data_IF_765411715806
#
_entry.id   IF_765411715806
#
_cell.length_a   1.000
_cell.length_b   1.000
_cell.length_c   1.000
_cell.angle_alpha   90.00
_cell.angle_beta   90.00
_cell.angle_gamma   90.00
#
_symmetry.space_group_name_H-M   'P 1'
#
loop_
_entity.id
_entity.type
_entity.pdbx_description
1 polymer ?
#
# COMPACT_ATOMS: atom_id res chain seq x y z
N UNK A 1 14.32 -7.90 14.15
CA UNK A 1 13.61 -6.71 13.16
C UNK A 1 13.10 -8.17 12.61
N UNK A 2 11.86 -8.25 11.78
CA UNK A 2 11.84 -9.22 10.78
C UNK A 2 11.87 -9.32 9.85
N UNK A 3 13.10 -10.04 9.04
CA UNK A 3 13.54 -9.24 7.37
C UNK A 3 12.63 -9.49 6.54
N UNK A 4 11.45 -9.73 6.74
CA UNK A 4 10.24 -9.28 5.54
C UNK A 4 9.40 -8.68 5.43
N UNK A 5 9.61 -7.77 6.80
CA UNK A 5 8.85 -6.61 6.64
C UNK A 5 9.71 -5.21 6.72
N UNK A 6 10.16 -4.87 5.71
CA UNK A 6 10.88 -3.13 4.96
C UNK A 6 10.33 -2.43 4.38
N UNK A 7 10.78 -1.37 4.98
CA UNK A 7 10.73 0.45 4.68
C UNK A 7 11.49 0.48 3.33
N UNK A 8 11.59 1.04 2.41
CA UNK A 8 12.10 2.26 1.46
C UNK A 8 11.98 3.52 1.54
N UNK A 9 12.69 4.48 2.26
CA UNK A 9 12.77 5.87 2.20
C UNK A 9 12.93 6.44 0.96
N UNK A 10 12.27 7.88 0.44
CA UNK A 10 12.16 8.78 -0.32
C UNK A 10 11.98 8.05 -1.84
N UNK A 11 11.32 6.63 -2.52
CA UNK A 11 10.95 6.01 -3.98
C UNK A 11 10.39 7.22 -4.33
N UNK A 12 9.28 8.00 -3.72
CA UNK A 12 8.84 9.02 -4.51
C UNK A 12 8.83 10.31 -3.85
N UNK A 13 9.26 11.30 -4.27
CA UNK A 13 9.69 12.52 -3.85
C UNK A 13 8.11 13.28 -3.57
N UNK A 14 8.26 14.54 -2.75
CA UNK A 14 6.91 15.16 -2.38
C UNK A 14 5.90 15.53 -3.25
N UNK A 15 6.93 15.94 -4.40
CA UNK A 15 5.84 16.26 -5.87
C UNK A 15 4.90 15.43 -6.51
N UNK A 16 5.55 14.42 -6.77
CA UNK A 16 5.01 13.08 -7.26
C UNK A 16 3.62 12.94 -6.05
N UNK A 17 4.25 12.81 -4.77
CA UNK A 17 3.11 12.35 -3.77
C UNK A 17 1.90 13.45 -3.89
N UNK A 18 2.48 15.05 -3.98
CA UNK A 18 0.86 15.71 -4.17
C UNK A 18 0.91 15.27 -5.18
N UNK A 19 1.25 15.29 -6.24
CA UNK A 19 0.33 14.92 -7.66
C UNK A 19 -0.60 13.43 -7.82
N UNK A 20 -0.04 12.87 -7.29
CA UNK A 20 -1.07 11.43 -6.50
C UNK A 20 -2.11 12.28 -5.86
N UNK A 21 -2.26 13.45 -5.04
CA UNK A 21 -3.54 13.23 -4.01
C UNK A 21 -4.23 14.06 -4.77
N UNK A 22 -3.72 15.21 -5.95
CA UNK A 22 -4.56 15.71 -6.23
C UNK A 22 -5.56 15.09 -7.54
N UNK A 23 -4.60 13.98 -8.13
CA UNK A 23 -5.31 12.80 -8.98
C UNK A 23 -6.31 12.29 -7.85
N UNK A 24 -6.12 11.80 -7.13
CA UNK A 24 -6.81 11.51 -6.19
C UNK A 24 -8.40 12.60 -5.98
N UNK A 25 -8.47 14.09 -5.47
CA UNK A 25 -9.31 15.01 -5.21
C UNK A 25 -10.04 15.56 -6.68
N UNK A 26 -9.09 15.38 -7.53
CA UNK A 26 -9.59 15.70 -8.86
C UNK A 26 -10.95 14.79 -9.52
N UNK A 27 -10.52 13.60 -9.06
CA UNK A 27 -11.46 12.08 -9.41
C UNK A 27 -12.88 12.15 -9.72
N UNK A 28 -13.68 11.98 -10.79
CA UNK A 28 -14.61 11.87 -10.77
C UNK A 28 -15.02 10.33 -10.41
N UNK A 29 -14.06 9.32 -10.02
CA UNK A 29 -14.12 7.84 -10.31
C UNK A 29 -13.75 7.28 -8.62
N UNK A 30 -14.44 8.36 -7.49
CA UNK A 30 -14.21 8.16 -5.78
C UNK A 30 -15.35 6.79 -5.77
N UNK A 31 -14.86 6.12 -5.01
CA UNK A 31 -15.66 5.08 -4.83
C UNK A 31 -15.44 4.29 -3.12
N UNK A 32 -16.57 5.50 -2.36
CA UNK A 32 -16.35 4.77 -0.69
C UNK A 32 -16.50 3.16 -0.92
N UNK A 33 -15.78 3.03 0.44
CA UNK A 33 -15.55 1.55 0.41
C UNK A 33 -16.15 1.94 2.35
N UNK A 34 -17.48 1.12 2.10
CA UNK A 34 -17.83 1.00 3.70
C UNK A 34 -18.49 -0.58 3.89
N UNK A 35 -17.79 -1.13 4.99
CA UNK A 35 -18.23 -2.69 5.34
C UNK A 35 -18.66 -2.31 6.52
N UNK A 36 -19.54 -3.24 7.03
CA UNK A 36 -20.15 -3.00 8.98
C UNK A 36 -19.13 -3.83 9.63
N UNK A 37 -17.88 -4.52 8.79
CA UNK A 37 -16.81 -4.96 9.51
C UNK A 37 -15.07 -4.20 9.12
N UNK A 38 -15.04 -3.20 8.50
CA UNK A 38 -14.21 -2.47 7.96
C UNK A 38 -13.33 -3.42 7.39
N UNK A 39 -12.79 -2.52 5.81
CA UNK A 39 -12.41 -1.41 6.01
C UNK A 39 -13.20 -0.56 5.39
N UNK A 40 -12.70 0.70 6.05
CA UNK A 40 -13.60 1.99 5.56
C UNK A 40 -12.81 3.03 5.08
N UNK A 41 -12.58 3.30 4.11
CA UNK A 41 -12.19 4.48 3.02
C UNK A 41 -12.82 4.96 2.07
N UNK A 42 -12.43 6.12 1.40
CA UNK A 42 -12.65 5.99 -0.44
C UNK A 42 -11.17 5.91 -1.71
N UNK A 43 -11.58 5.29 -1.75
CA UNK A 43 -10.60 5.11 -3.19
C UNK A 43 -11.05 5.33 -4.52
N UNK A 44 -9.89 5.59 -5.18
CA UNK A 44 -9.76 5.23 -6.65
C UNK A 44 -8.55 4.60 -7.28
N UNK A 45 -9.69 3.60 -8.57
CA UNK A 45 -8.14 2.66 -9.05
C UNK A 45 -8.02 3.14 -10.35
N UNK A 46 -6.59 3.46 -10.38
CA UNK A 46 -5.98 4.40 -11.52
C UNK A 46 -5.88 3.36 -12.76
N UNK A 47 -5.83 1.79 -12.79
CA UNK A 47 -5.61 1.02 -13.74
C UNK A 47 -7.04 1.19 -14.54
N UNK A 48 -8.31 1.23 -13.90
CA UNK A 48 -9.61 1.40 -14.44
C UNK A 48 -10.09 2.78 -15.56
N UNK A 49 -8.82 3.66 -15.98
CA UNK A 49 -8.88 4.61 -16.22
C UNK A 49 -7.77 5.27 -17.45
N UNK A 50 -8.45 5.70 -18.46
CA UNK A 50 -7.46 5.39 -19.72
C UNK A 50 -6.38 6.60 -19.40
N UNK A 51 -7.11 7.85 -18.47
CA UNK A 51 -6.25 9.03 -18.35
C UNK A 51 -5.25 8.54 -17.38
N UNK A 52 -5.23 7.87 -16.54
CA UNK A 52 -4.22 7.65 -15.91
C UNK A 52 -3.00 6.75 -16.50
N UNK A 53 -2.99 5.55 -17.01
CA UNK A 53 -2.34 5.14 -17.43
C UNK A 53 -0.76 5.44 -17.66
N UNK A 54 -0.54 7.01 -18.20
CA UNK A 54 0.91 7.23 -17.59
C UNK A 54 1.71 7.27 -16.37
N UNK A 55 0.51 7.78 -15.29
CA UNK A 55 0.91 7.52 -14.16
C UNK A 55 1.41 6.21 -13.51
N UNK A 56 0.32 5.36 -14.15
CA UNK A 56 0.14 4.04 -13.72
C UNK A 56 1.70 3.41 -14.15
N UNK A 57 2.14 3.68 -15.32
CA UNK A 57 3.48 3.25 -15.53
C UNK A 57 4.74 3.78 -15.14
N UNK A 58 4.34 4.80 -14.65
CA UNK A 58 5.90 5.80 -14.18
C UNK A 58 5.78 5.04 -12.84
N UNK A 59 4.92 4.71 -12.12
CA UNK A 59 4.52 4.59 -10.49
C UNK A 59 4.90 2.63 -10.29
N UNK A 60 5.02 1.47 -12.07
CA UNK A 60 5.28 1.12 -11.68
C UNK A 60 6.50 0.47 -11.91
N UNK A 61 7.09 1.27 -12.50
CA UNK A 61 9.03 1.11 -12.45
C UNK A 61 9.30 1.40 -11.52
N UNK A 62 8.99 2.37 -10.58
CA UNK A 62 9.47 2.67 -9.03
C UNK A 62 9.63 1.63 -8.52
N UNK A 63 7.95 1.05 -8.37
CA UNK A 63 8.15 -0.76 -7.59
C UNK A 63 8.63 -1.23 -8.22
N UNK A 64 8.75 -1.60 -9.18
CA UNK A 64 9.55 -2.66 -9.71
C UNK A 64 11.01 -2.05 -9.17
N UNK A 65 11.47 -0.84 -8.95
CA UNK A 65 13.01 -1.28 -8.49
C UNK A 65 12.56 -1.06 -6.78
N UNK A 66 11.50 -0.67 -6.08
CA UNK A 66 11.68 -1.39 -5.21
C UNK A 66 11.57 -2.55 -4.82
N UNK A 67 11.08 -3.43 -5.31
CA UNK A 67 11.18 -4.95 -5.64
C UNK A 67 12.44 -5.65 -6.17
N UNK A 68 12.73 -5.11 -6.93
CA UNK A 68 14.13 -5.90 -6.71
C UNK A 68 15.51 -5.67 -5.83
N UNK A 69 15.09 -4.66 -4.94
CA UNK A 69 15.77 -3.90 -4.10
C UNK A 69 15.89 -4.60 -2.78
N UNK A 70 14.29 -5.04 -2.96
CA UNK A 70 13.10 -6.10 -1.73
C UNK A 70 14.47 -7.10 -1.89
N UNK A 71 14.35 -7.67 -3.29
CA UNK A 71 14.94 -9.31 -3.33
C UNK A 71 16.15 -9.50 -3.13
N UNK A 72 17.24 -8.65 -3.43
CA UNK A 72 18.53 -8.18 -3.24
C UNK A 72 18.45 -8.06 -1.54
N UNK A 73 18.00 -7.52 -0.91
CA UNK A 73 18.23 -7.76 0.69
C UNK A 73 17.50 -8.94 0.98
N UNK A 74 17.29 -9.82 0.40
CA UNK A 74 16.83 -11.68 1.08
C UNK A 74 17.61 -12.71 -0.15
N UNK A 75 18.95 -12.48 0.23
CA UNK A 75 20.09 -13.39 -0.76
C UNK A 75 19.69 -14.78 -0.75
N UNK A 76 18.97 -15.19 0.95
CA UNK A 76 18.75 -16.38 1.15
C UNK A 76 17.60 -17.14 0.37
N UNK A 77 16.96 -15.93 -0.02
CA UNK A 77 15.42 -16.67 -0.61
C UNK A 77 15.18 -16.54 -2.21
N UNK A 78 16.19 -15.71 -2.60
CA UNK A 78 16.38 -15.58 -4.12
C UNK A 78 16.32 -17.10 -5.08
N UNK A 79 16.39 -18.23 -4.68
CA UNK A 79 16.09 -19.71 -5.51
C UNK A 79 14.66 -19.70 -5.49
N UNK A 80 13.59 -19.26 -4.03
CA UNK A 80 12.28 -19.44 -4.14
C UNK A 80 11.66 -18.43 -4.59
N UNK A 81 12.51 -17.23 -5.34
CA UNK A 81 11.66 -16.10 -6.13
C UNK A 81 10.99 -16.97 -7.04
N UNK A 82 9.58 -16.02 -6.85
CA UNK A 82 9.22 -16.57 -8.45
C UNK A 82 9.26 -16.31 -9.85
N UNK A 83 9.13 -16.52 -10.60
CA UNK A 83 10.01 -16.73 -11.49
C UNK A 83 9.05 -15.62 -12.71
N UNK A 84 7.31 -15.56 -12.64
CA UNK A 84 6.44 -14.88 -12.97
C UNK A 84 5.78 -14.26 -11.92
N UNK A 85 5.47 -12.63 -12.48
CA UNK A 85 4.68 -12.25 -11.35
C UNK A 85 4.72 -10.95 -12.07
N UNK A 86 3.24 -10.28 -11.63
CA UNK A 86 2.18 -9.40 -12.33
C UNK A 86 1.86 -8.22 -10.79
N UNK A 87 1.79 -7.29 -11.31
CA UNK A 87 1.68 -6.20 -10.34
C UNK A 87 -0.39 -6.29 -10.68
N UNK A 88 -0.86 -6.10 -9.34
CA UNK A 88 -2.84 -5.76 -9.29
C UNK A 88 -2.73 -4.36 -9.91
N UNK A 89 -3.57 -3.73 -9.90
CA UNK A 89 -4.20 -2.37 -9.71
C UNK A 89 -3.99 -1.79 -8.96
N UNK A 90 -3.17 -0.22 -8.82
CA UNK A 90 -2.73 0.59 -8.37
C UNK A 90 -3.79 1.62 -8.05
N UNK A 91 -3.96 1.30 -6.79
CA UNK A 91 -5.47 2.28 -6.12
C UNK A 91 -4.82 3.12 -5.48
N UNK A 92 -5.17 4.69 -5.13
CA UNK A 92 -4.83 5.49 -3.97
C UNK A 92 -6.26 5.51 -3.10
N UNK A 93 -6.21 5.46 -2.05
CA UNK A 93 -6.87 5.27 -0.67
C UNK A 93 -6.62 6.09 -0.03
N UNK A 94 -7.97 7.15 0.65
CA UNK A 94 -8.08 7.68 1.42
C UNK A 94 -8.73 7.92 2.48
N UNK A 95 -8.13 8.09 3.89
CA UNK A 95 -9.07 7.97 5.02
C UNK A 95 -8.88 9.48 5.93
N UNK A 96 -10.55 9.46 5.77
CA UNK A 96 -10.44 10.69 6.50
C UNK A 96 -10.47 11.04 8.21
N UNK A 97 -10.24 12.30 8.48
CA UNK A 97 -9.35 12.12 9.68
C UNK A 97 -11.11 12.55 10.53
N UNK A 98 -10.57 12.07 11.82
CA UNK A 98 -12.06 12.12 13.17
C UNK A 98 -13.25 11.51 12.31
N UNK A 99 -13.15 10.45 11.90
CA UNK A 99 -14.42 9.14 11.43
C UNK A 99 -13.64 7.71 11.76
N UNK A 100 -14.69 6.77 10.91
CA UNK A 100 -14.50 5.68 11.35
C UNK A 100 -13.54 5.20 10.19
N UNK A 101 -12.66 5.73 9.28
CA UNK A 101 -12.12 5.24 8.49
C UNK A 101 -10.71 4.66 9.07
N UNK A 102 -10.55 3.32 9.13
CA UNK A 102 -9.25 2.78 9.11
C UNK A 102 -9.53 1.00 8.56
N UNK A 103 -8.07 0.80 8.91
CA UNK A 103 -8.24 -0.82 8.32
C UNK A 103 -7.87 -1.42 9.69
N UNK A 104 -9.12 -2.71 10.10
CA UNK A 104 -8.94 -2.97 11.29
C UNK A 104 -7.66 -4.41 11.09
N UNK A 105 -7.52 -5.09 12.07
CA UNK A 105 -6.58 -6.36 12.21
C UNK A 105 -6.98 -7.15 10.87
N UNK A 106 -6.11 -7.76 10.17
CA UNK A 106 -6.53 -8.39 8.92
C UNK A 106 -5.10 -8.79 8.23
N UNK A 107 -5.56 -9.85 7.46
CA UNK A 107 -4.31 -10.43 6.03
C UNK A 107 -5.32 -9.90 4.91
N UNK A 108 -4.21 -9.53 3.74
CA UNK A 108 -4.88 -9.06 2.68
C UNK A 108 -4.77 -10.31 1.80
N UNK A 109 -4.57 -11.73 2.19
CA UNK A 109 -4.75 -13.06 1.69
C UNK A 109 -5.71 -13.80 2.66
N UNK A 110 -7.03 -13.78 1.79
CA UNK A 110 -8.13 -14.54 2.81
C UNK A 110 -8.51 -15.47 2.20
N UNK A 111 -8.36 -15.17 0.69
CA UNK A 111 -9.34 -16.85 -0.16
C UNK A 111 -8.90 -16.89 -0.89
N UNK A 112 -9.58 -17.86 -2.06
CA UNK A 112 -9.22 -18.66 -3.40
C UNK A 112 -8.54 -16.98 -4.48
N UNK A 113 -9.68 -15.90 -4.50
CA UNK A 113 -9.00 -14.45 -5.23
C UNK A 113 -7.90 -13.70 -4.89
N UNK A 114 -7.78 -13.81 -3.43
CA UNK A 114 -6.38 -13.11 -2.93
C UNK A 114 -5.10 -13.92 -2.92
N UNK A 115 -5.52 -15.34 -3.20
CA UNK A 115 -4.53 -16.68 -3.22
C UNK A 115 -3.20 -16.06 -3.68
N UNK A 116 -3.24 -15.37 -4.74
CA UNK A 116 -2.14 -15.45 -5.93
C UNK A 116 -1.28 -14.03 -5.57
N UNK A 117 -1.49 -13.09 -4.21
CA UNK A 117 -0.62 -12.38 -3.42
C UNK A 117 0.59 -12.89 -2.88
N UNK A 118 2.01 -12.19 -3.36
CA UNK A 118 2.77 -13.03 -3.12
C UNK A 118 4.03 -11.42 -2.22
N UNK A 119 3.64 -10.53 -2.41
CA UNK A 119 3.66 -9.12 -1.91
C UNK A 119 2.74 -8.08 -1.67
N UNK A 120 3.04 -7.81 -0.23
CA UNK A 120 2.03 -5.95 -0.46
C UNK A 120 3.05 -5.06 -0.48
N UNK A 121 2.48 -4.03 -1.48
CA UNK A 121 3.38 -2.40 -1.16
C UNK A 121 2.07 -1.37 -0.80
N UNK A 122 2.77 -1.21 0.10
CA UNK A 122 1.70 0.32 0.57
C UNK A 122 2.79 1.84 0.61
N UNK A 123 2.93 2.84 -0.45
CA UNK A 123 3.07 3.98 -0.19
C UNK A 123 2.29 5.07 0.44
N UNK A 124 2.95 5.21 1.44
CA UNK A 124 2.23 6.78 1.76
C UNK A 124 2.80 7.97 1.37
N UNK A 125 1.58 8.61 1.23
CA UNK A 125 1.50 10.05 0.13
C UNK A 125 1.60 11.05 0.50
N UNK A 126 1.51 11.33 1.91
CA UNK A 126 1.59 12.34 2.89
C UNK A 126 1.56 11.89 4.48
N UNK A 127 1.76 13.02 5.34
CA UNK A 127 2.20 13.03 6.90
C UNK A 127 1.38 13.99 7.38
N UNK A 128 2.02 14.20 8.56
CA UNK A 128 1.55 15.44 9.55
C UNK A 128 0.29 15.61 9.71
N UNK A 129 -0.50 14.29 10.58
CA UNK A 129 -1.38 14.23 11.36
C UNK A 129 -1.31 13.02 12.39
N UNK A 130 -1.91 13.10 13.85
CA UNK A 130 -2.07 12.09 14.47
C UNK A 130 -2.32 10.92 14.30
N UNK A 131 -1.75 9.86 14.87
CA UNK A 131 -2.92 8.10 13.97
C UNK A 131 -1.90 7.53 12.89
N UNK A 132 -2.60 6.90 12.34
CA UNK A 132 -2.63 6.53 11.00
C UNK A 132 -1.60 5.83 10.72
N UNK A 133 -1.06 5.19 11.83
CA UNK A 133 0.27 3.90 11.19
C UNK A 133 -0.15 2.97 11.01
N UNK A 134 0.36 1.75 10.04
CA UNK A 134 0.51 0.65 10.06
C UNK A 134 1.46 -0.20 11.35
N UNK A 135 0.59 -0.95 11.77
CA UNK A 135 0.97 -1.75 13.00
C UNK A 135 1.25 -3.23 12.47
N UNK A 136 1.67 -4.00 12.87
CA UNK A 136 1.96 -5.81 12.51
C UNK A 136 2.09 -6.18 13.96
N UNK A 137 1.46 -6.37 15.02
CA UNK A 137 0.78 -6.48 16.38
C UNK A 137 2.10 -7.74 16.60
N UNK A 138 1.60 -8.62 15.52
CA UNK A 138 2.33 -10.10 16.23
C UNK A 138 3.93 -9.96 15.57
N UNK A 139 4.22 -9.07 15.26
CA UNK A 139 6.21 -8.60 14.84
C UNK A 139 6.14 -7.59 15.86
N UNK A 140 5.85 -6.74 16.50
CA UNK A 140 6.29 -6.16 17.52
C UNK A 140 6.35 -4.48 16.42
N UNK A 141 6.39 -4.99 15.11
CA UNK A 141 6.55 -3.41 14.41
C UNK A 141 5.21 -2.52 14.26
N UNK A 142 5.69 -1.36 14.06
CA UNK A 142 4.71 -0.13 13.58
C UNK A 142 5.44 0.97 13.31
N UNK A 143 4.96 1.56 12.18
CA UNK A 143 5.72 2.09 11.04
C UNK A 143 4.26 3.35 11.17
N UNK A 144 5.04 4.49 10.92
CA UNK A 144 4.57 6.01 10.66
C UNK A 144 4.84 6.27 8.99
N UNK A 145 3.22 7.13 9.10
CA UNK A 145 3.67 7.49 7.23
C UNK A 145 4.84 8.68 7.22
N UNK A 146 5.47 8.65 5.86
CA UNK A 146 6.27 9.12 5.78
C UNK A 146 6.07 9.62 4.46
N UNK A 147 6.09 10.47 3.80
CA UNK A 147 5.87 11.04 2.26
C UNK A 147 6.74 10.15 0.97
N UNK A 148 6.28 9.50 0.19
CA UNK A 148 7.31 8.84 -0.63
C UNK A 148 7.90 7.58 -0.38
N UNK A 149 7.75 7.15 1.18
CA UNK A 149 7.99 5.66 2.00
C UNK A 149 7.21 4.77 1.18
N UNK A 150 7.61 3.59 0.62
CA UNK A 150 7.19 2.01 0.16
C UNK A 150 7.38 1.10 1.70
N UNK A 151 6.07 0.94 2.01
CA UNK A 151 6.40 -0.85 3.00
C UNK A 151 6.08 -1.40 2.74
N UNK A 152 6.92 -2.44 2.24
CA UNK A 152 6.71 -3.90 1.48
C UNK A 152 6.80 -5.15 2.64
N UNK A 153 5.61 -6.29 2.62
CA UNK A 153 5.79 -7.20 3.25
C UNK A 153 4.86 -8.28 2.26
N UNK A 154 5.07 -10.04 2.88
CA UNK A 154 4.12 -10.37 3.08
C UNK A 154 2.82 -10.78 3.29
N UNK A 155 1.55 -10.61 2.19
CA UNK A 155 0.13 -9.91 3.01
C UNK A 155 -0.44 -11.28 3.56
N UNK A 156 0.08 -12.41 4.41
CA UNK A 156 0.23 -13.96 4.00
C UNK A 156 -0.37 -13.80 5.73
N UNK A 157 -1.49 -14.75 6.13
CA UNK A 157 -1.62 -15.12 7.51
C UNK A 157 -1.07 -14.84 8.92
N UNK A 158 0.63 -15.33 8.16
CA UNK A 158 1.96 -14.60 9.27
C UNK A 158 1.79 -13.49 9.52
N UNK A 159 1.34 -12.60 8.33
CA UNK A 159 1.25 -11.06 9.12
C UNK A 159 0.16 -10.13 9.10
N UNK A 160 -0.53 -10.49 9.89
CA UNK A 160 -1.50 -9.89 10.22
C UNK A 160 -1.65 -8.19 10.60
N UNK A 161 -1.28 -7.46 10.23
CA UNK A 161 -2.05 -6.15 9.79
C UNK A 161 -3.04 -5.36 9.95
N UNK A 162 -2.50 -4.01 11.00
CA UNK A 162 -3.60 -2.82 10.51
C UNK A 162 -3.35 -1.70 10.70
N UNK A 163 -3.83 -0.88 9.91
CA UNK A 163 -4.02 0.43 9.87
C UNK A 163 -4.91 1.51 10.68
N UNK A 164 -4.10 2.07 11.71
CA UNK A 164 -4.99 3.13 12.37
C UNK A 164 -5.89 4.28 11.73
N UNK A 165 -7.06 4.62 12.61
CA UNK A 165 -6.76 5.92 12.19
C UNK A 165 -6.42 6.95 12.50
N UNK A 166 -6.72 8.03 11.47
CA UNK A 166 -5.91 9.39 11.51
C UNK A 166 -6.88 9.95 12.06
N UNK A 167 -6.21 11.46 12.73
CA UNK A 167 -6.86 12.72 13.31
C UNK A 167 -6.17 13.88 12.49
N UNK A 168 -7.11 14.90 12.36
CA UNK A 168 -7.00 16.27 12.17
C UNK A 168 -6.47 16.77 10.38
N UNK A 169 -6.03 15.62 9.83
CA UNK A 169 -5.95 15.50 8.47
C UNK A 169 -5.92 14.65 7.79
N UNK A 170 -6.37 14.47 6.49
CA UNK A 170 -6.76 13.32 5.79
C UNK A 170 -5.30 12.44 5.27
N UNK A 171 -5.40 11.14 5.42
CA UNK A 171 -3.99 10.05 5.17
C UNK A 171 -4.67 9.52 4.07
N UNK A 172 -3.34 9.55 2.97
CA UNK A 172 -3.24 8.93 1.63
C UNK A 172 -1.82 7.93 1.49
N UNK A 173 -2.61 7.01 0.67
CA UNK A 173 -1.74 5.99 0.48
C UNK A 173 -2.00 5.44 -0.80
N UNK A 174 -1.43 4.92 -1.51
CA UNK A 174 -1.11 3.72 -2.38
C UNK A 174 -1.15 2.49 -2.32
N UNK A 175 -1.67 1.53 -2.78
CA UNK A 175 -1.76 0.01 -2.55
C UNK A 175 -1.23 -0.58 -3.98
N UNK A 176 -0.56 -1.78 -3.95
CA UNK A 176 -0.48 -2.52 -4.83
C UNK A 176 -0.10 -4.31 -4.00
N UNK A 177 -0.39 -4.54 -5.21
CA UNK A 177 0.13 -6.32 -4.77
C UNK A 177 0.88 -6.97 -5.97
N UNK A 178 2.01 -7.57 -5.60
CA UNK A 178 2.67 -8.63 -6.58
C UNK A 178 1.96 -9.69 -6.36
N UNK A 179 1.61 -10.28 -7.43
CA UNK A 179 0.82 -12.04 -7.46
C UNK A 179 1.42 -12.94 -8.36
N UNK A 180 1.51 -13.94 -7.87
CA UNK A 180 2.03 -15.23 -9.19
C UNK A 180 1.09 -15.13 -10.08
N UNK A 181 1.78 -15.55 -11.18
CA UNK A 181 1.02 -15.52 -12.52
C UNK A 181 0.18 -16.80 -12.82
#
# INVERSE_FOLDING_TARGET
MDKFIKTFDGVFDEITCQSLIDIFEDSVYQERIDNAGRPNFTQVNLNDHKEYLKFTQLITYKIVDVMKEYKNGLEDFTAWWPHKLYFEQLRIKKYEPDSDDMFDLHVDVQDHASSKRYLAFLVYLNAGFTGGQTAFPYHDLTFNAEPGRVLVFPPTWQYPHIGFPVQEKPKYIMSTYLHYN
#
